data_IF_545752197453
#
_entry.id   IF_545752197453
#
_cell.length_a   1.000
_cell.length_b   1.000
_cell.length_c   1.000
_cell.angle_alpha   90.00
_cell.angle_beta   90.00
_cell.angle_gamma   90.00
#
_symmetry.space_group_name_H-M   'P 1'
#
loop_
_entity.id
_entity.type
_entity.pdbx_description
1 polymer ?
#
# COMPACT_ATOMS: atom_id res chain seq x y z
N UNK A 1 -23.70 -32.67 -60.30
CA UNK A 1 -23.26 -31.17 -59.98
C UNK A 1 -22.61 -31.14 -58.65
N UNK A 2 -21.65 -31.51 -58.62
CA UNK A 2 -20.05 -31.69 -57.23
C UNK A 2 -20.01 -30.94 -56.82
N UNK A 3 -20.18 -30.10 -55.49
CA UNK A 3 -20.06 -29.04 -54.64
C UNK A 3 -18.48 -28.98 -53.70
N UNK A 4 -17.86 -28.91 -54.50
CA UNK A 4 -16.55 -28.55 -53.45
C UNK A 4 -17.00 -27.34 -52.29
N UNK A 5 -16.67 -28.52 -51.05
CA UNK A 5 -16.41 -27.24 -49.89
C UNK A 5 -15.04 -27.17 -49.72
N UNK A 6 -14.85 -25.52 -49.47
CA UNK A 6 -13.51 -25.62 -49.21
C UNK A 6 -13.30 -24.93 -47.89
N UNK A 7 -12.84 -25.05 -46.93
CA UNK A 7 -12.92 -25.62 -45.48
C UNK A 7 -11.47 -24.32 -45.17
N UNK A 8 -11.55 -23.22 -45.01
CA UNK A 8 -10.96 -22.00 -45.04
C UNK A 8 -10.45 -22.33 -43.18
N UNK A 9 -9.01 -22.26 -43.00
CA UNK A 9 -8.32 -23.02 -41.82
C UNK A 9 -8.46 -21.38 -41.31
N UNK A 10 -9.18 -20.99 -40.19
CA UNK A 10 -8.91 -19.59 -39.80
C UNK A 10 -7.77 -20.40 -38.56
N UNK A 11 -6.37 -19.39 -38.66
CA UNK A 11 -5.30 -19.99 -37.96
C UNK A 11 -5.82 -18.21 -36.85
N UNK A 12 -5.75 -18.66 -35.51
CA UNK A 12 -6.34 -17.81 -34.48
C UNK A 12 -4.96 -17.58 -33.77
N UNK A 13 -3.98 -16.48 -34.15
CA UNK A 13 -2.62 -15.78 -34.00
C UNK A 13 -3.30 -15.08 -32.52
N UNK A 14 -3.17 -15.98 -31.18
CA UNK A 14 -3.26 -15.66 -29.99
C UNK A 14 -2.16 -14.63 -29.83
N UNK A 15 -2.78 -13.39 -29.27
CA UNK A 15 -0.82 -12.60 -28.73
C UNK A 15 -0.72 -13.52 -27.69
N UNK A 16 0.89 -13.83 -27.69
CA UNK A 16 1.75 -14.29 -26.85
C UNK A 16 1.83 -12.89 -25.88
N UNK A 17 0.91 -13.04 -24.86
CA UNK A 17 1.36 -12.10 -23.79
C UNK A 17 3.21 -12.57 -23.27
N UNK A 18 3.85 -11.84 -23.64
CA UNK A 18 5.15 -11.65 -22.90
C UNK A 18 4.99 -12.45 -21.28
N UNK A 19 5.33 -13.27 -20.93
CA UNK A 19 5.09 -13.67 -19.63
C UNK A 19 6.35 -12.87 -19.03
N UNK A 20 5.69 -11.94 -18.19
CA UNK A 20 7.38 -11.43 -17.44
C UNK A 20 8.06 -12.54 -16.53
N UNK A 21 9.15 -13.03 -16.70
CA UNK A 21 9.68 -14.02 -16.05
C UNK A 21 9.71 -13.17 -14.68
N UNK A 22 9.03 -13.40 -13.76
CA UNK A 22 8.63 -13.26 -12.48
C UNK A 22 9.04 -14.51 -11.50
N UNK A 23 9.78 -13.78 -10.59
CA UNK A 23 10.66 -15.14 -9.16
C UNK A 23 9.59 -14.65 -8.14
N UNK A 24 8.74 -15.63 -7.24
CA UNK A 24 8.20 -15.65 -6.36
C UNK A 24 8.99 -15.37 -4.78
N UNK A 25 9.11 -14.42 -4.16
CA UNK A 25 10.29 -13.85 -3.36
C UNK A 25 10.10 -13.64 -1.99
N UNK A 26 8.20 -13.81 -1.74
CA UNK A 26 7.50 -14.05 -0.58
C UNK A 26 6.11 -13.79 -0.48
N UNK A 27 5.60 -14.73 0.93
CA UNK A 27 4.32 -14.68 0.87
C UNK A 27 4.19 -13.61 2.32
N UNK A 28 2.80 -13.19 2.26
CA UNK A 28 2.29 -12.75 3.65
C UNK A 28 0.87 -12.35 4.23
N UNK A 29 0.76 -12.81 5.06
CA UNK A 29 -0.74 -12.36 5.96
C UNK A 29 -0.87 -11.17 6.93
N UNK A 30 -1.67 -10.68 6.88
CA UNK A 30 -1.11 -8.86 8.03
C UNK A 30 -2.75 -8.39 7.73
N UNK A 31 -2.66 -7.48 9.33
CA UNK A 31 -3.71 -6.59 9.30
C UNK A 31 -2.83 -4.88 8.99
N UNK A 32 -3.43 -4.05 8.60
CA UNK A 32 -3.29 -2.89 8.04
C UNK A 32 -4.45 -1.75 8.26
N UNK A 33 -4.08 -0.78 8.48
CA UNK A 33 -4.50 0.52 8.40
C UNK A 33 -3.58 1.14 7.50
N UNK A 34 -4.32 1.58 6.13
CA UNK A 34 -4.00 2.72 5.23
C UNK A 34 -4.74 4.26 5.52
N UNK A 35 -3.69 5.24 5.39
CA UNK A 35 -4.29 6.52 5.62
C UNK A 35 -3.90 7.06 3.88
N UNK A 36 -4.72 7.96 3.45
CA UNK A 36 -4.64 8.91 2.34
C UNK A 36 -4.39 10.15 2.25
N UNK A 37 -3.58 10.87 1.52
CA UNK A 37 -3.58 12.00 2.15
C UNK A 37 -3.44 13.19 0.71
N UNK A 38 -4.03 14.07 0.43
CA UNK A 38 -3.34 15.05 -0.14
C UNK A 38 -2.54 16.80 0.27
N UNK A 39 -1.13 16.43 -0.17
CA UNK A 39 -0.62 17.56 0.43
C UNK A 39 0.00 18.50 -1.12
N UNK A 40 0.98 19.70 -1.16
CA UNK A 40 0.95 19.90 -2.43
C UNK A 40 1.37 19.24 -3.36
N UNK A 41 1.34 19.10 -4.45
CA UNK A 41 1.87 18.20 -5.31
C UNK A 41 2.92 18.83 -5.91
N UNK A 42 3.74 19.57 -6.18
CA UNK A 42 5.17 20.51 -6.26
C UNK A 42 6.06 19.44 -4.96
N UNK A 43 5.37 19.77 -4.23
CA UNK A 43 5.99 18.59 -2.47
C UNK A 43 5.93 17.25 -3.10
N UNK A 44 4.99 16.22 -2.98
CA UNK A 44 5.37 15.11 -3.79
C UNK A 44 6.00 14.90 -4.72
N UNK A 45 5.74 15.39 -6.01
CA UNK A 45 6.55 15.27 -7.15
C UNK A 45 7.71 15.01 -6.87
N UNK A 46 8.05 16.20 -5.59
CA UNK A 46 10.21 15.94 -5.50
C UNK A 46 10.34 14.91 -4.79
N UNK A 47 9.52 14.06 -4.38
CA UNK A 47 9.67 12.44 -3.56
C UNK A 47 10.03 11.83 -4.55
N UNK A 48 9.96 11.68 -5.79
CA UNK A 48 9.34 11.04 -7.17
C UNK A 48 10.81 11.14 -8.19
N UNK A 49 10.91 9.90 -8.20
CA UNK A 49 12.32 10.30 -8.67
C UNK A 49 12.34 10.07 -10.23
N UNK A 50 13.47 10.53 -10.77
CA UNK A 50 13.49 10.62 -12.33
C UNK A 50 12.77 9.54 -13.36
N UNK A 51 12.06 9.99 -14.40
CA UNK A 51 10.93 9.02 -14.83
C UNK A 51 9.77 8.55 -14.49
N UNK A 52 9.19 9.19 -13.48
CA UNK A 52 7.77 9.17 -12.88
C UNK A 52 7.23 10.69 -12.63
N UNK A 53 6.15 10.37 -12.93
CA UNK A 53 5.23 11.50 -12.27
C UNK A 53 4.08 10.85 -11.54
N UNK A 54 3.20 12.40 -10.89
CA UNK A 54 2.45 12.06 -10.16
C UNK A 54 1.28 11.50 -10.83
N UNK A 55 0.53 10.05 -10.49
CA UNK A 55 -0.88 9.53 -11.06
C UNK A 55 -1.81 9.58 -10.16
N UNK A 56 -2.30 10.98 -9.31
CA UNK A 56 -3.37 10.95 -8.20
C UNK A 56 -4.67 10.06 -8.46
N UNK A 57 -5.28 9.33 -7.74
CA UNK A 57 -6.44 8.58 -8.27
C UNK A 57 -7.35 9.65 -8.58
N UNK A 58 -8.57 9.04 -9.51
CA UNK A 58 -9.69 10.30 -10.03
C UNK A 58 -11.26 10.03 -9.91
N UNK A 59 -10.95 8.74 -9.12
CA UNK A 59 -12.23 7.96 -8.71
C UNK A 59 -11.77 7.21 -7.20
N UNK A 60 -13.01 6.77 -6.48
CA UNK A 60 -13.02 5.53 -5.85
C UNK A 60 -12.48 6.74 -4.52
N UNK A 61 -12.89 6.20 -2.53
CA UNK A 61 -12.29 6.31 -1.84
C UNK A 61 -11.37 7.44 -1.53
N UNK A 62 -10.09 7.08 -2.27
CA UNK A 62 -9.02 7.67 -2.46
C UNK A 62 -8.65 8.63 -3.88
N UNK A 63 -9.88 8.99 -4.20
CA UNK A 63 -9.66 10.29 -5.24
C UNK A 63 -9.42 11.65 -4.55
N UNK A 64 -8.03 11.82 -5.02
CA UNK A 64 -7.49 13.35 -5.09
C UNK A 64 -6.52 13.01 -4.34
N UNK A 65 -6.47 12.14 -3.37
CA UNK A 65 -5.18 11.81 -2.86
C UNK A 65 -3.89 11.94 -3.41
N UNK A 66 -2.29 12.21 -2.65
CA UNK A 66 -1.67 11.91 -3.93
C UNK A 66 -0.13 11.20 -2.93
N UNK A 67 -0.16 10.94 -1.82
CA UNK A 67 0.27 9.93 -0.93
C UNK A 67 -0.20 9.32 -0.31
N UNK A 68 0.08 8.08 0.10
CA UNK A 68 -0.37 7.37 0.96
C UNK A 68 0.83 6.68 2.53
N UNK A 69 0.36 6.55 3.39
CA UNK A 69 0.53 6.04 4.42
C UNK A 69 0.15 4.53 5.04
N UNK A 70 0.66 3.47 4.46
CA UNK A 70 0.13 1.97 5.38
C UNK A 70 1.02 1.26 6.51
N UNK A 71 0.32 1.63 7.45
CA UNK A 71 0.79 0.71 8.83
C UNK A 71 0.17 -0.98 8.80
N UNK A 72 1.36 -1.59 9.40
CA UNK A 72 1.38 -2.85 8.20
C UNK A 72 1.83 -3.90 9.77
N UNK A 73 0.85 -4.82 10.38
CA UNK A 73 1.05 -5.92 11.43
C UNK A 73 0.58 -6.91 10.66
N UNK A 74 2.24 -8.05 10.22
CA UNK A 74 2.50 -8.73 9.91
C UNK A 74 2.08 -9.91 10.79
N UNK A 75 1.31 -10.82 10.37
CA UNK A 75 0.62 -11.98 11.13
C UNK A 75 1.55 -12.85 10.85
N UNK A 76 1.53 -13.26 9.33
CA UNK A 76 3.08 -14.40 8.91
C UNK A 76 3.48 -13.81 7.71
N UNK A 77 5.00 -14.02 7.45
CA UNK A 77 5.68 -14.07 6.51
C UNK A 77 6.33 -14.99 6.34
N UNK A 78 6.56 -15.67 4.95
CA UNK A 78 7.31 -16.75 4.57
C UNK A 78 7.99 -16.55 3.63
N UNK A 79 9.10 -17.14 3.08
CA UNK A 79 10.10 -16.98 2.29
C UNK A 79 9.35 -17.91 0.86
N UNK A 80 10.02 -18.36 -0.31
CA UNK A 80 9.44 -18.80 -1.15
C UNK A 80 9.37 -20.25 -0.95
N UNK A 81 9.98 -21.14 -0.12
CA UNK A 81 10.08 -22.37 0.15
C UNK A 81 8.92 -22.60 1.36
N UNK A 82 8.17 -21.40 1.62
CA UNK A 82 6.94 -21.46 2.60
C UNK A 82 7.22 -21.45 4.12
N UNK A 83 8.99 -21.04 4.18
CA UNK A 83 9.27 -21.37 6.03
C UNK A 83 9.44 -19.83 6.10
N UNK A 84 9.16 -19.87 7.48
CA UNK A 84 8.04 -18.90 8.20
C UNK A 84 9.15 -18.03 8.34
N UNK A 85 9.25 -16.54 8.61
CA UNK A 85 10.20 -15.47 8.69
C UNK A 85 9.89 -14.65 9.92
N UNK A 86 10.51 -14.10 10.86
CA UNK A 86 9.76 -13.62 12.31
C UNK A 86 8.85 -12.14 12.06
N UNK A 87 7.88 -12.36 13.12
CA UNK A 87 7.05 -11.56 12.75
C UNK A 87 7.63 -9.62 12.82
N UNK A 88 6.73 -8.72 11.95
CA UNK A 88 7.20 -7.71 12.21
C UNK A 88 5.93 -6.54 11.82
N UNK A 89 6.39 -5.59 12.52
CA UNK A 89 5.59 -4.12 11.96
C UNK A 89 6.13 -3.27 11.14
N UNK A 90 5.48 -2.41 10.27
CA UNK A 90 6.51 -1.86 9.01
C UNK A 90 5.48 -1.01 8.75
N UNK A 91 6.02 0.31 9.03
CA UNK A 91 5.46 1.78 8.16
C UNK A 91 5.58 2.33 7.02
N UNK A 92 5.29 2.20 5.97
CA UNK A 92 5.22 2.45 4.42
C UNK A 92 4.38 3.72 4.04
N UNK A 93 5.31 4.26 3.33
CA UNK A 93 4.69 5.43 2.56
C UNK A 93 5.10 5.31 1.11
N UNK A 94 3.90 5.59 0.02
CA UNK A 94 3.72 5.74 -1.26
C UNK A 94 3.58 6.58 -1.81
N UNK A 95 3.87 6.75 -3.19
CA UNK A 95 3.00 7.81 -4.05
C UNK A 95 2.22 6.75 -5.43
N UNK A 96 1.22 7.10 -5.67
CA UNK A 96 0.62 7.08 -6.68
C UNK A 96 1.10 7.77 -8.01
N UNK A 97 1.91 6.59 -8.67
CA UNK A 97 2.95 7.70 -10.25
C UNK A 97 2.22 7.08 -10.89
N UNK A 98 2.91 7.34 -12.07
CA UNK A 98 2.78 6.94 -13.49
C UNK A 98 4.59 7.07 -14.08
N UNK A 99 5.08 6.10 -14.89
CA UNK A 99 6.26 6.01 -15.81
C UNK A 99 5.63 6.81 -16.70
N UNK A 100 6.62 7.71 -17.05
CA UNK A 100 6.51 9.03 -18.41
C UNK A 100 7.06 8.15 -19.31
N UNK A 101 7.86 6.96 -18.88
CA UNK A 101 8.05 6.98 -20.94
C UNK A 101 7.00 5.87 -21.77
N UNK A 102 6.33 5.32 -20.36
CA UNK A 102 4.94 4.66 -20.58
C UNK A 102 4.00 4.85 -20.58
N UNK A 103 3.26 6.19 -19.57
CA UNK A 103 2.18 5.58 -19.02
C UNK A 103 1.92 4.67 -18.50
N UNK A 104 2.51 3.90 -17.71
CA UNK A 104 2.04 2.74 -16.62
C UNK A 104 1.75 3.20 -15.75
N UNK A 105 0.66 3.08 -14.92
CA UNK A 105 0.55 2.92 -13.77
C UNK A 105 1.34 2.63 -12.80
N UNK A 106 1.91 2.38 -11.66
CA UNK A 106 2.53 1.72 -10.62
C UNK A 106 2.51 3.11 -8.98
N UNK A 107 2.75 2.18 -7.90
CA UNK A 107 2.92 2.88 -6.70
C UNK A 107 4.69 2.98 -6.58
N UNK A 108 5.42 4.03 -5.71
CA UNK A 108 6.55 4.51 -5.88
C UNK A 108 6.74 4.55 -4.29
N UNK A 109 7.30 3.65 -3.68
CA UNK A 109 7.85 3.43 -2.01
C UNK A 109 8.95 4.72 -1.69
N UNK A 110 8.58 5.51 -1.16
CA UNK A 110 9.70 6.92 -1.31
C UNK A 110 10.23 6.73 0.33
N UNK A 111 9.60 6.15 1.15
CA UNK A 111 9.68 6.57 2.80
C UNK A 111 9.09 5.30 3.05
N UNK A 112 10.01 4.77 4.49
CA UNK A 112 8.97 4.31 6.06
C UNK A 112 10.12 3.83 6.82
N UNK A 113 9.46 3.36 7.69
CA UNK A 113 9.70 2.92 8.99
C UNK A 113 10.00 0.84 9.25
N UNK A 114 10.84 0.63 9.66
CA UNK A 114 11.27 -0.94 9.94
C UNK A 114 11.60 -1.51 11.30
N UNK A 115 11.77 -2.46 11.72
CA UNK A 115 12.37 -2.89 13.01
C UNK A 115 14.30 -2.85 12.55
N UNK A 116 14.98 -2.46 13.31
CA UNK A 116 16.52 -2.25 12.88
C UNK A 116 16.95 -3.28 12.27
N UNK A 117 16.46 -4.67 12.70
CA UNK A 117 17.16 -6.41 12.14
C UNK A 117 16.78 -6.42 10.27
N UNK A 118 15.50 -5.53 9.96
CA UNK A 118 15.37 -5.41 8.27
C UNK A 118 15.54 -3.78 7.17
N UNK A 119 16.50 -3.12 8.01
CA UNK A 119 16.89 -2.14 7.35
C UNK A 119 17.70 -2.40 5.87
N UNK A 120 18.02 -1.50 5.28
CA UNK A 120 16.93 -0.76 4.56
C UNK A 120 15.53 -1.19 3.69
N UNK A 121 15.53 -2.22 4.65
CA UNK A 121 14.43 -2.81 3.80
C UNK A 121 14.26 -2.88 2.26
N UNK A 122 13.24 -4.09 1.78
CA UNK A 122 12.80 -4.25 0.04
C UNK A 122 13.39 -3.40 -0.69
N UNK A 123 12.91 -1.97 -0.29
CA UNK A 123 13.04 -0.41 -1.41
C UNK A 123 14.13 -0.20 -1.24
N UNK A 124 15.19 -0.26 0.06
CA UNK A 124 16.37 0.45 0.36
C UNK A 124 16.10 1.83 1.19
N UNK A 125 14.98 2.59 1.43
CA UNK A 125 14.58 3.39 1.88
C UNK A 125 13.88 3.57 3.13
N UNK A 126 13.48 2.03 3.88
CA UNK A 126 13.43 2.52 5.18
C UNK A 126 14.11 2.26 6.41
N UNK A 127 13.82 3.53 7.14
CA UNK A 127 14.55 3.70 8.21
C UNK A 127 14.36 3.14 9.50
N UNK A 128 15.63 2.65 10.60
CA UNK A 128 15.12 1.56 11.14
C UNK A 128 14.57 2.37 12.50
N UNK A 129 13.28 1.83 13.31
CA UNK A 129 12.70 2.27 14.46
C UNK A 129 11.96 1.19 15.07
N UNK A 130 11.68 1.43 16.29
CA UNK A 130 11.13 0.59 16.99
C UNK A 130 9.77 1.00 17.00
N UNK A 131 8.66 -0.01 16.79
CA UNK A 131 7.37 -0.09 16.13
C UNK A 131 6.60 -0.83 17.13
N UNK A 132 5.49 -0.07 17.72
CA UNK A 132 4.13 -1.07 18.58
C UNK A 132 3.20 -0.95 17.31
N UNK A 133 2.00 -1.19 17.65
CA UNK A 133 0.59 -1.65 17.79
C UNK A 133 0.19 -2.15 18.59
N UNK A 134 -1.44 -1.38 19.07
CA UNK A 134 -2.44 -1.96 19.77
C UNK A 134 -3.44 -1.57 19.25
N UNK A 135 -4.13 -3.12 19.22
CA UNK A 135 -5.90 -3.03 18.47
C UNK A 135 -6.53 -3.32 19.74
N UNK A 136 -7.90 -2.50 19.81
CA UNK A 136 -9.04 -3.80 20.51
C UNK A 136 -10.05 -3.42 19.38
N UNK A 137 -11.06 -4.79 19.98
CA UNK A 137 -12.34 -4.72 19.00
C UNK A 137 -13.58 -4.74 20.19
N UNK A 138 -14.30 -4.14 20.40
CA UNK A 138 -15.34 -3.88 21.51
C UNK A 138 -16.75 -4.02 20.29
N UNK A 139 -17.54 -5.32 20.70
CA UNK A 139 -18.78 -5.47 20.40
C UNK A 139 -20.13 -4.60 21.41
N UNK A 140 -20.77 -3.73 20.73
CA UNK A 140 -21.99 -2.99 22.06
C UNK A 140 -22.81 -3.85 22.26
N UNK A 141 -24.38 -3.83 22.70
CA UNK A 141 -25.13 -4.60 22.47
C UNK A 141 -26.06 -4.80 21.77
N UNK A 142 -26.26 -3.63 20.54
CA UNK A 142 -26.52 -3.34 19.07
C UNK A 142 -25.95 -4.35 18.54
N UNK A 143 -25.03 -4.83 18.66
CA UNK A 143 -24.16 -5.81 17.27
C UNK A 143 -23.13 -4.84 16.85
N UNK A 144 -22.93 -3.84 16.87
CA UNK A 144 -21.85 -2.91 16.40
C UNK A 144 -20.49 -2.81 17.23
N UNK A 145 -19.82 -3.00 16.31
CA UNK A 145 -18.08 -3.08 16.56
C UNK A 145 -17.59 -1.78 16.56
N UNK A 146 -16.97 -1.60 17.78
CA UNK A 146 -15.96 -0.53 17.50
C UNK A 146 -14.92 -0.89 17.84
N UNK A 147 -13.78 -0.77 16.81
CA UNK A 147 -12.51 -0.65 16.59
C UNK A 147 -11.01 0.58 17.10
N UNK A 148 -10.58 -0.31 18.04
CA UNK A 148 -9.52 1.16 18.43
C UNK A 148 -8.20 0.98 18.07
N UNK A 149 -7.24 1.92 17.73
CA UNK A 149 -6.13 1.64 17.27
C UNK A 149 -5.12 2.53 17.98
N UNK A 150 -3.99 2.11 18.14
CA UNK A 150 -2.66 2.75 18.49
C UNK A 150 -1.70 2.25 17.91
N UNK A 151 -1.27 3.34 16.84
CA UNK A 151 0.43 2.99 15.90
C UNK A 151 1.35 4.00 16.39
N UNK A 152 2.37 3.68 16.89
CA UNK A 152 3.53 4.28 17.71
C UNK A 152 4.92 4.04 16.94
N UNK A 153 5.96 4.61 16.20
CA UNK A 153 6.98 4.79 15.70
C UNK A 153 8.12 6.01 16.34
N UNK A 154 9.57 5.18 16.86
CA UNK A 154 10.20 6.43 17.24
C UNK A 154 11.27 5.65 16.53
N UNK A 155 11.73 5.94 15.50
CA UNK A 155 13.35 6.19 14.73
C UNK A 155 14.62 6.51 15.28
N UNK A 156 15.53 5.78 15.02
CA UNK A 156 17.02 6.26 15.58
C UNK A 156 17.33 8.14 14.81
N UNK A 157 16.85 8.38 13.97
CA UNK A 157 16.80 9.51 13.24
C UNK A 157 16.77 11.10 14.04
N UNK A 158 15.63 10.59 15.28
CA UNK A 158 14.92 11.06 15.68
C UNK A 158 13.50 11.42 15.23
N UNK A 159 12.64 10.85 14.10
CA UNK A 159 11.66 10.73 13.69
C UNK A 159 10.63 9.86 14.02
N UNK A 160 9.26 10.39 14.73
CA UNK A 160 8.76 9.91 14.99
C UNK A 160 7.53 9.89 14.31
N UNK A 161 6.15 8.76 15.15
CA UNK A 161 4.65 8.45 14.36
C UNK A 161 4.21 8.15 15.13
N UNK A 162 2.89 8.56 15.35
CA UNK A 162 1.84 8.16 16.60
C UNK A 162 0.76 8.31 15.58
N UNK A 163 -0.30 7.59 15.21
CA UNK A 163 -1.69 7.18 14.83
C UNK A 163 -2.25 6.64 16.32
N UNK A 164 -3.43 7.41 16.18
CA UNK A 164 -4.52 6.86 17.24
C UNK A 164 -6.05 6.97 16.56
N UNK A 165 -6.83 5.68 16.11
CA UNK A 165 -8.06 5.68 15.55
C UNK A 165 -9.01 5.18 16.18
N UNK A 166 -9.96 5.55 16.11
CA UNK A 166 -11.12 4.87 16.42
C UNK A 166 -12.61 5.14 15.64
N UNK A 167 -13.16 4.08 15.29
CA UNK A 167 -13.81 3.86 14.29
C UNK A 167 -14.84 2.73 14.42
N UNK A 168 -16.45 2.74 13.87
CA UNK A 168 -17.13 2.19 13.60
C UNK A 168 -16.69 0.87 12.51
N UNK A 169 -16.75 -0.29 12.90
CA UNK A 169 -16.33 -0.98 11.57
C UNK A 169 -17.59 -1.30 10.66
N UNK A 170 -17.43 -1.21 9.71
CA UNK A 170 -18.64 -1.49 8.49
C UNK A 170 -18.19 -2.93 7.99
N UNK A 171 -19.05 -2.65 6.72
CA UNK A 171 -19.09 -3.90 6.17
C UNK A 171 -18.04 -4.38 5.06
N UNK A 172 -16.92 -5.01 5.41
CA UNK A 172 -15.03 -4.85 4.34
C UNK A 172 -16.13 -5.43 2.74
N UNK A 173 -15.43 -4.96 1.96
CA UNK A 173 -15.17 -5.47 0.02
C UNK A 173 -13.99 -6.44 0.21
N UNK A 174 -14.41 -7.30 -0.14
CA UNK A 174 -13.40 -8.03 -0.99
C UNK A 174 -12.89 -7.95 -2.31
N UNK A 175 -11.60 -7.54 -2.43
CA UNK A 175 -10.60 -7.35 -3.41
C UNK A 175 -9.71 -8.28 -3.99
N UNK A 176 -9.70 -8.85 -4.99
CA UNK A 176 -7.94 -9.17 -5.67
C UNK A 176 -7.56 -7.84 -7.11
N UNK A 177 -6.23 -8.06 -6.46
CA UNK A 177 -5.07 -6.71 -7.04
C UNK A 177 -3.99 -7.01 -7.29
N UNK A 178 -3.56 -6.74 -8.57
CA UNK A 178 -2.40 -6.66 -9.20
C UNK A 178 -1.67 -5.60 -8.87
N UNK A 179 -0.72 -4.92 -8.13
CA UNK A 179 0.48 -3.78 -8.35
C UNK A 179 1.68 -3.65 -8.43
N UNK A 180 2.50 -2.85 -8.81
CA UNK A 180 3.71 -2.54 -9.20
C UNK A 180 4.30 -1.58 -8.48
N UNK A 181 5.16 -1.95 -7.48
CA UNK A 181 5.74 -0.82 -6.47
C UNK A 181 6.99 -0.45 -6.90
N UNK A 182 7.58 0.52 -7.08
CA UNK A 182 8.87 0.62 -7.39
C UNK A 182 9.57 1.48 -6.40
N UNK A 183 10.56 1.43 -5.92
CA UNK A 183 11.47 2.03 -5.35
C UNK A 183 12.03 4.04 -5.53
N UNK A 184 11.63 4.57 -4.59
CA UNK A 184 12.17 6.14 -5.00
C UNK A 184 13.73 5.79 -4.91
N UNK A 185 14.50 5.21 -3.95
CA UNK A 185 16.04 5.03 -3.78
C UNK A 185 17.08 3.64 -4.71
N UNK A 186 15.62 3.56 -5.84
CA UNK A 186 16.37 2.46 -7.07
C UNK A 186 15.59 2.14 -8.12
N UNK A 187 15.22 3.48 -9.11
CA UNK A 187 14.09 3.48 -9.61
C UNK A 187 13.94 2.07 -10.24
N UNK A 188 14.74 1.52 -11.20
CA UNK A 188 14.83 0.03 -11.48
C UNK A 188 14.39 -1.10 -10.88
N UNK A 189 14.56 -0.81 -9.57
CA UNK A 189 14.28 -2.09 -8.95
C UNK A 189 12.42 -1.94 -8.43
N UNK A 190 11.60 -3.18 -8.38
CA UNK A 190 10.26 -2.99 -8.37
C UNK A 190 9.92 -3.93 -7.81
N UNK A 191 8.75 -4.22 -7.16
CA UNK A 191 7.92 -5.36 -6.63
C UNK A 191 6.59 -5.56 -7.12
N UNK A 192 6.37 -7.05 -7.77
CA UNK A 192 5.19 -7.39 -7.96
C UNK A 192 3.92 -7.75 -6.91
N UNK A 193 2.91 -7.22 -6.65
CA UNK A 193 2.15 -7.37 -5.57
C UNK A 193 1.14 -8.62 -6.02
N UNK A 194 0.30 -9.26 -6.07
CA UNK A 194 -0.44 -10.03 -6.29
C UNK A 194 -1.09 -10.36 -4.73
N UNK A 195 -2.31 -9.68 -4.40
CA UNK A 195 -2.83 -9.41 -3.03
C UNK A 195 -4.75 -10.05 -2.97
N UNK A 196 -5.14 -10.12 -2.52
CA UNK A 196 -6.45 -10.33 -1.76
C UNK A 196 -6.46 -9.68 -0.61
N UNK A 197 -7.33 -8.93 -0.36
CA UNK A 197 -7.81 -7.70 0.79
C UNK A 197 -9.26 -8.11 1.19
N UNK A 198 -9.97 -7.67 2.36
CA UNK A 198 -11.02 -7.19 2.94
C UNK A 198 -11.02 -5.99 3.48
N UNK A 199 -11.52 -4.75 2.71
CA UNK A 199 -11.15 -3.35 2.76
C UNK A 199 -12.63 -3.08 3.18
N UNK A 200 -11.77 -2.42 4.27
CA UNK A 200 -13.40 -1.34 5.31
C UNK A 200 -13.20 -0.06 4.85
N UNK A 201 -13.49 0.75 4.10
CA UNK A 201 -13.41 2.53 4.37
C UNK A 201 -13.73 3.11 5.82
N UNK A 202 -13.48 3.56 6.56
CA UNK A 202 -13.99 3.72 7.90
C UNK A 202 -14.17 5.30 7.82
N UNK A 203 -13.20 6.35 6.63
CA UNK A 203 -13.39 7.37 6.33
C UNK A 203 -12.94 7.71 4.78
N UNK A 204 -13.81 8.63 4.33
CA UNK A 204 -13.56 9.00 2.50
C UNK A 204 -13.96 10.53 2.92
N UNK A 205 -13.22 11.48 2.28
CA UNK A 205 -13.94 13.01 1.79
C UNK A 205 -14.76 12.58 0.95
N UNK A 206 -14.19 11.93 -0.86
CA UNK A 206 -14.41 12.19 -1.59
C UNK A 206 -15.80 11.17 -2.03
N UNK A 207 -16.50 10.27 -0.58
CA UNK A 207 -17.26 9.17 -1.25
C UNK A 207 -18.09 9.75 0.03
N UNK A 208 -17.80 10.87 1.26
CA UNK A 208 -18.74 11.09 1.90
C UNK A 208 -19.00 10.12 3.34
N UNK A 209 -18.18 8.91 2.95
CA UNK A 209 -18.07 8.31 4.29
C UNK A 209 -17.36 8.52 5.27
N UNK A 210 -18.33 8.66 6.44
CA UNK A 210 -17.49 8.92 7.76
C UNK A 210 -18.01 7.81 8.87
N UNK A 211 -17.07 7.35 9.16
CA UNK A 211 -17.49 6.19 10.86
C UNK A 211 -16.28 6.65 11.40
N UNK A 212 -15.33 7.19 11.46
CA UNK A 212 -14.34 7.69 12.45
C UNK A 212 -14.94 8.78 13.55
N UNK A 213 -14.82 8.19 14.71
CA UNK A 213 -15.26 8.73 16.26
C UNK A 213 -13.91 9.43 16.81
N UNK A 214 -12.86 8.95 16.45
CA UNK A 214 -11.27 9.92 16.96
C UNK A 214 -10.24 9.57 16.07
N UNK A 215 -9.77 10.45 15.36
CA UNK A 215 -8.45 10.82 14.51
C UNK A 215 -7.42 11.32 15.11
N UNK A 216 -6.15 11.18 15.17
CA UNK A 216 -5.04 11.76 15.38
C UNK A 216 -3.62 11.05 15.14
N UNK A 217 -3.06 11.97 14.15
CA UNK A 217 -1.97 11.83 13.67
C UNK A 217 -0.70 13.09 14.25
N UNK A 218 0.15 12.21 14.71
CA UNK A 218 1.38 12.97 15.11
C UNK A 218 3.01 12.50 14.36
N UNK A 219 3.40 13.46 13.54
CA UNK A 219 4.54 12.99 12.78
C UNK A 219 5.68 13.88 12.28
N UNK A 220 6.51 13.87 12.88
CA UNK A 220 7.47 14.59 13.42
C UNK A 220 8.64 14.00 12.83
N UNK A 221 10.62 15.00 13.17
CA UNK A 221 11.51 14.40 12.42
C UNK A 221 11.81 14.42 11.14
N UNK A 222 12.86 14.32 10.59
CA UNK A 222 13.15 14.56 9.18
C UNK A 222 12.55 13.99 8.14
N UNK A 223 11.95 12.22 8.18
CA UNK A 223 11.54 11.61 7.46
C UNK A 223 10.10 12.00 7.11
N UNK A 224 9.41 12.84 7.76
CA UNK A 224 7.90 12.83 8.06
C UNK A 224 7.32 14.60 7.72
N UNK A 225 8.79 16.09 8.19
CA UNK A 225 8.18 16.99 8.02
C UNK A 225 8.28 17.71 6.44
N UNK A 226 8.83 16.91 5.47
CA UNK A 226 8.66 17.28 4.25
C UNK A 226 7.11 17.20 3.54
N UNK A 227 6.26 16.55 4.15
CA UNK A 227 4.69 16.03 3.41
C UNK A 227 3.91 16.17 5.27
N UNK A 228 4.09 15.63 6.19
CA UNK A 228 3.90 16.67 7.61
C UNK A 228 3.90 17.76 7.90
N UNK A 229 3.63 18.67 7.48
CA UNK A 229 3.84 20.19 8.18
C UNK A 229 2.86 20.88 7.85
N UNK A 230 1.67 20.34 8.36
CA UNK A 230 0.03 21.22 8.34
C UNK A 230 -0.24 21.65 7.10
N UNK A 231 0.13 21.37 6.02
CA UNK A 231 -0.67 21.39 4.59
C UNK A 231 -1.01 20.11 3.99
N UNK A 232 -0.58 18.91 4.90
CA UNK A 232 -1.20 17.59 4.47
C UNK A 232 -3.09 17.49 4.91
N UNK A 233 -3.63 17.28 4.18
CA UNK A 233 -5.15 16.90 4.21
C UNK A 233 -4.99 15.13 4.40
N UNK A 234 -5.99 15.01 5.20
CA UNK A 234 -6.41 13.78 4.96
C UNK A 234 -7.96 13.25 3.85
N UNK A 235 -7.67 12.47 3.09
CA UNK A 235 -8.71 11.74 1.94
C UNK A 235 -9.41 10.82 2.57
N UNK A 236 -8.54 9.79 3.37
CA UNK A 236 -9.30 8.60 3.52
C UNK A 236 -8.69 7.60 4.59
N UNK A 237 -9.44 7.12 5.37
CA UNK A 237 -8.68 6.08 5.93
C UNK A 237 -9.46 4.61 5.98
N UNK A 238 -9.01 3.78 5.45
CA UNK A 238 -9.39 2.46 5.28
C UNK A 238 -8.52 1.10 6.06
N UNK A 239 -9.38 0.56 7.17
CA UNK A 239 -9.04 -0.72 7.75
C UNK A 239 -9.23 -2.13 6.50
N UNK A 240 -8.32 -3.06 6.87
CA UNK A 240 -8.17 -3.89 6.24
C UNK A 240 -7.37 -4.90 7.17
N UNK A 241 -8.37 -5.46 7.66
CA UNK A 241 -8.51 -7.10 8.76
C UNK A 241 -8.07 -7.94 7.69
N UNK A 242 -8.13 -8.15 6.80
CA UNK A 242 -7.43 -8.97 6.25
C UNK A 242 -6.98 -8.61 4.86
N UNK A 243 -5.28 -9.41 4.68
CA UNK A 243 -4.76 -9.14 3.74
C UNK A 243 -3.70 -10.56 3.30
N UNK A 244 -3.81 -10.94 2.71
CA UNK A 244 -2.91 -11.51 1.80
C UNK A 244 -2.54 -11.60 0.40
N UNK A 245 -1.15 -11.71 0.34
CA UNK A 245 -0.37 -11.25 -0.97
C UNK A 245 1.22 -12.20 -0.94
N UNK A 246 1.23 -12.22 -2.57
CA UNK A 246 2.17 -13.46 -3.25
C UNK A 246 3.07 -11.71 -3.70
N UNK A 247 4.46 -11.97 -3.15
CA UNK A 247 5.66 -10.89 -3.85
C UNK A 247 5.99 -11.66 -4.89
N UNK A 248 6.19 -11.01 -5.56
CA UNK A 248 7.04 -11.10 -7.27
C UNK A 248 8.12 -10.04 -7.49
N UNK A 249 9.16 -10.74 -7.83
CA UNK A 249 10.70 -9.82 -8.14
C UNK A 249 10.65 -10.57 -9.96
N UNK A 250 11.19 -9.34 -10.55
CA UNK A 250 11.68 -9.52 -11.90
C UNK A 250 12.45 -10.41 -12.15
N UNK A 251 12.72 -11.49 -12.96
CA UNK A 251 13.69 -12.54 -13.15
C UNK A 251 14.93 -11.14 -14.48
N UNK A 252 15.66 -10.66 -13.96
CA UNK A 252 16.78 -10.26 -14.41
C UNK A 252 17.78 -11.09 -15.77
#
# INVERSE_FOLDING_TARGET
MRHLFVAALVLAISPAVAQENEKLSATDLSVRTALTFKAPDAAVQKMLPAGFELNSPTAGPNKGSNFGLTLIDYILVQDPEGKPLPPRTTFAMNIPAKKTATGEAVGVVFNGLIDQAAVPGPYGVFGAAKLSVERRSNADADGKTMIDETWQAKADDGSMLEVQLQFTRGVPARTKVEAKLHSAGKPEFYRIYKFEQAADVAHSAATGIDRVNKFSIKATGPRFAPLFNGSEQLISITSIPSYSRSIYVPVM
#
